data_IF_210673916163
#
_entry.id   IF_210673916163
#
_cell.length_a   1.000
_cell.length_b   1.000
_cell.length_c   1.000
_cell.angle_alpha   90.00
_cell.angle_beta   90.00
_cell.angle_gamma   90.00
#
_symmetry.space_group_name_H-M   'P 1'
#
loop_
_entity.id
_entity.type
_entity.pdbx_description
1 polymer ?
#
# COMPACT_ATOMS: atom_id res chain seq x y z
N UNK A 1 -41.14 22.05 -43.00
CA UNK A 1 -40.19 22.97 -44.82
C UNK A 1 -39.26 22.77 -43.78
N UNK A 2 -38.16 22.28 -44.65
CA UNK A 2 -36.55 22.47 -44.74
C UNK A 2 -35.74 22.11 -43.88
N UNK A 3 -35.45 20.61 -43.98
CA UNK A 3 -33.96 20.60 -44.07
C UNK A 3 -32.49 21.25 -43.56
N UNK A 4 -31.25 21.06 -43.44
CA UNK A 4 -30.58 19.80 -44.01
C UNK A 4 -29.42 20.45 -42.86
N UNK A 5 -29.07 19.35 -42.65
CA UNK A 5 -27.50 18.63 -42.10
C UNK A 5 -26.57 19.63 -42.50
N UNK A 6 -25.59 18.80 -41.76
CA UNK A 6 -23.77 18.71 -41.54
C UNK A 6 -23.45 18.59 -40.61
N UNK A 7 -22.80 16.96 -40.34
CA UNK A 7 -21.57 16.65 -39.34
C UNK A 7 -19.99 16.76 -39.86
N UNK A 8 -19.32 16.82 -39.08
CA UNK A 8 -18.34 16.07 -39.91
C UNK A 8 -16.87 15.86 -38.52
N UNK A 9 -16.53 14.61 -39.01
CA UNK A 9 -15.42 13.13 -39.01
C UNK A 9 -14.20 14.29 -39.24
N UNK A 10 -13.53 13.90 -38.03
CA UNK A 10 -12.14 14.16 -38.61
C UNK A 10 -11.30 13.16 -37.50
N UNK A 11 -11.15 11.60 -38.10
CA UNK A 11 -10.11 11.48 -38.29
C UNK A 11 -8.48 11.98 -37.58
N UNK A 12 -8.37 10.39 -37.60
CA UNK A 12 -7.23 9.55 -37.07
C UNK A 12 -5.85 9.83 -37.35
N UNK A 13 -4.80 10.16 -36.62
CA UNK A 13 -3.81 10.04 -37.04
C UNK A 13 -2.61 9.12 -36.46
N UNK A 14 -2.19 7.87 -36.39
CA UNK A 14 -1.46 7.01 -36.17
C UNK A 14 0.11 7.87 -36.57
N UNK A 15 0.97 7.96 -35.37
CA UNK A 15 2.35 8.37 -35.79
C UNK A 15 3.50 7.38 -34.84
N UNK A 16 3.50 5.71 -35.25
CA UNK A 16 4.37 5.01 -34.35
C UNK A 16 6.17 5.35 -35.57
N UNK A 17 7.15 5.74 -34.16
CA UNK A 17 8.21 5.60 -34.43
C UNK A 17 8.86 4.72 -34.15
N UNK A 18 9.04 3.53 -34.54
CA UNK A 18 10.42 2.47 -34.09
C UNK A 18 11.79 2.78 -34.35
N UNK A 19 12.21 2.63 -33.12
CA UNK A 19 13.88 2.62 -33.09
C UNK A 19 14.62 1.92 -32.25
N UNK A 20 15.03 0.87 -33.07
CA UNK A 20 15.88 -0.36 -32.19
C UNK A 20 17.62 -0.15 -32.33
N UNK A 21 18.19 0.21 -31.47
CA UNK A 21 19.88 0.08 -32.01
C UNK A 21 20.40 -1.26 -32.13
N UNK A 22 20.98 -1.28 -32.98
CA UNK A 22 21.72 -2.28 -33.80
C UNK A 22 22.68 -3.44 -32.92
N UNK A 23 22.79 -4.56 -32.86
CA UNK A 23 23.45 -5.17 -32.63
C UNK A 23 25.11 -5.75 -33.09
N UNK A 24 26.14 -5.59 -32.25
CA UNK A 24 27.07 -5.52 -32.94
C UNK A 24 27.81 -6.97 -32.50
N UNK A 25 28.62 -7.80 -33.76
CA UNK A 25 28.50 -9.21 -33.66
C UNK A 25 29.99 -9.49 -32.85
N UNK A 26 30.29 -11.39 -32.45
CA UNK A 26 31.77 -11.08 -31.43
C UNK A 26 32.81 -11.85 -32.32
N UNK A 27 33.57 -11.12 -32.08
CA UNK A 27 35.13 -11.69 -33.08
C UNK A 27 35.61 -13.37 -32.15
N UNK A 28 35.60 -13.70 -33.21
CA UNK A 28 36.39 -14.99 -32.59
C UNK A 28 37.98 -15.05 -32.15
N UNK A 29 38.40 -15.53 -31.80
CA UNK A 29 39.77 -15.84 -31.00
C UNK A 29 40.24 -17.33 -30.87
N UNK A 30 40.99 -17.93 -31.66
CA UNK A 30 41.64 -19.32 -32.02
C UNK A 30 42.57 -19.62 -31.00
N UNK A 31 42.18 -20.84 -30.54
CA UNK A 31 42.94 -21.74 -29.90
C UNK A 31 44.50 -21.89 -30.68
N UNK A 32 45.42 -21.96 -29.88
CA UNK A 32 46.66 -22.61 -30.04
C UNK A 32 46.95 -23.09 -28.85
N UNK A 33 47.49 -24.91 -29.16
CA UNK A 33 48.57 -25.64 -28.06
C UNK A 33 49.59 -25.44 -28.48
N UNK A 34 50.38 -25.03 -27.27
CA UNK A 34 51.77 -25.75 -27.12
C UNK A 34 52.08 -26.43 -26.57
N UNK A 35 52.33 -27.82 -26.27
CA UNK A 35 53.07 -28.93 -25.82
C UNK A 35 54.47 -29.11 -25.79
N UNK A 36 55.33 -28.82 -24.92
CA UNK A 36 56.70 -29.05 -24.55
C UNK A 36 56.90 -29.78 -22.95
N UNK A 37 57.61 -30.74 -23.25
CA UNK A 37 57.55 -31.75 -21.60
C UNK A 37 59.16 -31.80 -21.36
N UNK A 38 59.59 -32.48 -20.69
CA UNK A 38 61.32 -33.00 -19.83
C UNK A 38 61.81 -31.83 -18.97
N UNK A 39 62.43 -32.71 -18.05
CA UNK A 39 62.10 -33.21 -17.01
C UNK A 39 62.71 -32.60 -15.86
N UNK A 40 62.20 -33.36 -14.36
CA UNK A 40 63.12 -33.33 -13.42
C UNK A 40 63.85 -32.29 -12.45
N UNK A 41 62.77 -32.26 -11.08
CA UNK A 41 63.14 -32.81 -9.68
C UNK A 41 62.53 -31.79 -8.76
N UNK A 42 61.82 -32.92 -8.19
CA UNK A 42 61.16 -32.66 -6.74
C UNK A 42 61.87 -32.08 -5.45
N UNK A 43 61.87 -31.07 -4.79
CA UNK A 43 61.16 -31.50 -3.42
C UNK A 43 60.19 -30.72 -2.61
N UNK A 44 60.13 -31.44 -1.20
CA UNK A 44 59.30 -30.70 -0.15
C UNK A 44 57.86 -30.21 -0.50
N UNK A 45 56.80 -30.88 0.25
CA UNK A 45 55.90 -30.58 0.99
C UNK A 45 56.27 -30.26 2.22
N UNK A 46 55.76 -29.31 2.82
CA UNK A 46 55.35 -28.79 4.39
C UNK A 46 53.63 -28.96 4.42
N UNK A 47 53.94 -30.05 5.61
CA UNK A 47 52.59 -30.01 6.14
C UNK A 47 51.49 -28.96 6.43
N UNK A 48 50.18 -29.10 6.10
CA UNK A 48 49.25 -28.69 6.91
C UNK A 48 49.29 -27.44 7.69
N UNK A 49 49.12 -26.31 7.82
CA UNK A 49 47.72 -25.39 8.47
C UNK A 49 46.53 -25.08 7.42
N UNK A 50 45.57 -25.81 8.08
CA UNK A 50 44.21 -25.89 7.60
C UNK A 50 44.04 -24.93 8.41
N UNK A 51 43.40 -23.62 8.02
CA UNK A 51 42.97 -22.58 8.63
C UNK A 51 41.48 -22.48 8.18
N UNK A 52 41.14 -23.60 9.48
CA UNK A 52 39.30 -23.35 9.39
C UNK A 52 38.75 -21.76 9.34
N UNK A 53 38.77 -21.19 7.90
CA UNK A 53 37.43 -20.42 7.98
C UNK A 53 36.25 -20.85 8.63
N UNK A 54 36.13 -19.91 9.92
CA UNK A 54 34.83 -19.92 10.42
C UNK A 54 34.25 -19.26 9.87
N UNK A 55 33.29 -19.90 9.84
CA UNK A 55 32.20 -19.01 8.94
C UNK A 55 31.85 -18.09 9.73
N UNK A 56 31.87 -17.05 9.35
CA UNK A 56 31.52 -15.42 10.19
C UNK A 56 29.75 -16.09 10.53
N UNK A 57 28.97 -15.88 12.31
CA UNK A 57 27.92 -16.25 11.94
C UNK A 57 27.37 -15.08 11.54
N UNK A 58 26.37 -16.02 10.32
CA UNK A 58 25.06 -14.85 9.80
C UNK A 58 25.17 -13.58 10.66
N UNK A 59 24.73 -12.48 10.64
CA UNK A 59 24.06 -11.51 11.91
C UNK A 59 22.49 -12.25 11.53
N UNK A 60 22.41 -12.88 12.92
CA UNK A 60 20.92 -12.93 12.90
C UNK A 60 20.10 -11.84 12.62
N UNK A 61 19.76 -11.05 11.65
CA UNK A 61 18.60 -10.31 11.52
C UNK A 61 17.66 -10.57 12.42
N UNK A 62 17.79 -9.29 13.69
CA UNK A 62 17.06 -9.44 14.59
C UNK A 62 15.42 -9.13 13.71
N UNK A 63 14.58 -10.14 13.61
CA UNK A 63 13.53 -10.07 13.62
C UNK A 63 12.40 -9.13 14.03
N UNK A 64 12.41 -8.22 13.07
CA UNK A 64 11.28 -6.68 13.71
C UNK A 64 10.04 -7.70 14.72
N UNK A 65 9.25 -7.17 16.23
CA UNK A 65 8.34 -7.52 16.20
C UNK A 65 6.94 -6.73 15.58
N UNK A 66 5.89 -7.78 15.84
CA UNK A 66 4.83 -7.00 15.66
C UNK A 66 4.48 -5.51 16.76
N UNK A 67 3.22 -4.77 15.52
CA UNK A 67 3.24 -3.38 15.89
C UNK A 67 2.16 -3.51 17.26
N UNK A 68 2.96 -2.06 17.78
CA UNK A 68 2.19 -2.15 18.98
C UNK A 68 1.12 -0.98 19.14
N UNK A 69 2.57 0.17 18.56
CA UNK A 69 1.94 1.61 18.76
C UNK A 69 2.20 2.04 17.33
N UNK A 70 1.75 3.37 16.93
CA UNK A 70 1.85 4.04 15.66
C UNK A 70 1.50 5.37 16.07
N UNK A 71 2.05 6.70 14.98
CA UNK A 71 2.00 7.57 15.12
C UNK A 71 1.72 7.57 12.94
N UNK A 72 0.82 8.72 13.22
CA UNK A 72 0.36 9.46 11.87
C UNK A 72 0.35 11.06 11.55
N UNK A 73 1.18 11.00 10.17
CA UNK A 73 1.38 12.42 9.61
C UNK A 73 0.64 12.00 8.48
N UNK A 74 -1.02 12.92 8.68
CA UNK A 74 -1.77 12.79 7.61
C UNK A 74 -2.28 14.68 6.38
N UNK A 75 -1.31 14.67 5.09
CA UNK A 75 -1.51 16.02 4.93
C UNK A 75 -2.00 16.04 3.05
N UNK A 76 -2.14 17.36 2.62
CA UNK A 76 -2.42 17.48 1.49
C UNK A 76 -3.39 18.42 1.33
N UNK A 77 -4.32 18.08 0.23
CA UNK A 77 -5.22 19.38 0.47
C UNK A 77 -6.71 18.71 -0.81
N UNK A 78 -8.04 19.61 -0.03
CA UNK A 78 -9.09 18.64 -0.61
C UNK A 78 -9.76 20.24 -1.04
N UNK A 79 -10.23 20.27 -2.28
CA UNK A 79 -10.50 20.99 -3.14
C UNK A 79 -9.96 22.36 -2.97
N UNK A 80 -8.31 22.20 -2.99
CA UNK A 80 -7.41 23.30 -3.21
C UNK A 80 -7.38 23.66 -1.20
N UNK A 81 -7.82 23.45 -0.52
CA UNK A 81 -7.97 23.74 0.46
C UNK A 81 -7.03 22.91 1.54
N UNK A 82 -5.28 23.60 1.57
CA UNK A 82 -4.52 22.38 2.29
C UNK A 82 -5.10 22.14 3.71
N UNK A 83 -4.33 21.26 4.08
CA UNK A 83 -4.84 20.45 5.26
C UNK A 83 -3.55 19.77 5.90
N UNK A 84 -3.48 19.50 7.51
CA UNK A 84 -2.73 18.61 7.85
C UNK A 84 -2.88 18.40 9.84
N UNK A 85 -2.59 17.01 9.78
CA UNK A 85 -3.23 16.47 10.97
C UNK A 85 -1.75 15.43 11.45
N UNK A 86 -1.90 15.83 12.79
CA UNK A 86 -0.73 14.69 13.52
C UNK A 86 -1.22 14.48 14.62
N UNK A 87 -0.69 12.90 14.60
CA UNK A 87 -1.15 12.69 16.08
C UNK A 87 -0.76 10.88 15.92
N UNK A 88 -1.35 9.38 16.50
CA UNK A 88 -0.93 8.45 16.40
C UNK A 88 -1.93 7.70 17.39
N UNK A 89 -1.62 6.43 17.64
CA UNK A 89 -2.33 5.22 18.31
C UNK A 89 -1.92 4.30 18.54
N UNK A 90 -3.11 2.88 18.76
CA UNK A 90 -2.09 1.95 19.43
C UNK A 90 -3.05 0.76 18.65
N UNK A 91 -2.51 -1.06 18.72
CA UNK A 91 -3.79 -1.46 18.24
C UNK A 91 -2.93 -3.10 18.84
N UNK A 92 -3.80 -4.11 18.54
CA UNK A 92 -3.75 -5.43 19.07
C UNK A 92 -3.59 -6.34 17.48
N UNK A 93 -2.55 -6.42 17.12
CA UNK A 93 -1.87 -7.19 15.67
C UNK A 93 -2.62 -8.63 16.06
N UNK A 94 -3.13 -9.37 16.66
CA UNK A 94 -3.38 -10.61 16.72
C UNK A 94 -5.24 -10.42 16.38
N UNK A 95 -5.78 -9.26 17.23
CA UNK A 95 -7.46 -9.65 17.03
C UNK A 95 -7.35 -8.09 15.68
N UNK A 96 -6.78 -7.73 14.68
CA UNK A 96 -6.86 -6.76 13.74
C UNK A 96 -7.60 -5.75 14.54
N UNK A 97 -7.53 -4.91 15.38
CA UNK A 97 -7.90 -3.88 15.51
C UNK A 97 -7.10 -2.94 16.48
N UNK A 98 -7.68 -1.44 16.09
CA UNK A 98 -6.51 -0.36 16.17
C UNK A 98 -7.80 1.17 16.67
N UNK A 99 -6.85 1.67 17.42
CA UNK A 99 -7.56 2.86 17.52
C UNK A 99 -6.38 4.21 17.00
N UNK A 100 -6.72 5.22 16.44
CA UNK A 100 -6.36 5.97 16.07
C UNK A 100 -6.71 7.60 16.40
N UNK A 101 -6.05 8.59 16.55
CA UNK A 101 -6.61 9.88 16.77
C UNK A 101 -5.71 10.95 16.07
N UNK A 102 -6.32 11.87 15.56
CA UNK A 102 -5.10 12.58 14.70
C UNK A 102 -5.60 14.26 14.91
N UNK A 103 -4.86 15.11 15.25
CA UNK A 103 -5.51 16.37 15.36
C UNK A 103 -5.37 17.53 13.84
N UNK A 104 -6.07 18.42 13.65
CA UNK A 104 -5.37 19.82 13.01
C UNK A 104 -4.17 20.51 13.30
N UNK A 105 -3.60 20.71 12.47
CA UNK A 105 -2.43 21.42 12.87
C UNK A 105 -2.44 22.96 12.50
N UNK A 106 -3.67 22.82 11.85
CA UNK A 106 -4.07 24.37 10.29
C UNK A 106 -5.50 25.06 10.99
N UNK A 107 -6.05 24.46 12.42
CA UNK A 107 -7.18 24.48 12.55
C UNK A 107 -8.36 24.08 12.28
N UNK A 108 -9.65 24.47 12.11
CA UNK A 108 -10.66 23.63 12.14
C UNK A 108 -10.55 23.23 10.06
N UNK A 109 -10.79 21.81 10.05
CA UNK A 109 -10.96 21.10 8.72
C UNK A 109 -12.40 22.13 7.94
N UNK A 110 -11.74 21.98 6.88
CA UNK A 110 -12.78 22.81 5.74
C UNK A 110 -13.84 22.35 4.85
N UNK A 111 -13.62 21.17 5.30
CA UNK A 111 -14.79 19.55 5.13
C UNK A 111 -15.35 18.63 6.10
N UNK A 112 -15.87 17.82 5.78
CA UNK A 112 -16.35 17.16 6.82
C UNK A 112 -14.91 15.88 7.41
N UNK A 113 -15.09 16.13 8.67
CA UNK A 113 -13.92 15.25 8.95
C UNK A 113 -14.08 13.39 8.88
N UNK A 114 -15.08 13.40 8.64
CA UNK A 114 -15.22 11.68 8.07
C UNK A 114 -14.72 11.46 7.05
N UNK A 115 -13.77 12.56 5.99
CA UNK A 115 -13.17 12.24 4.98
C UNK A 115 -12.03 11.96 5.18
N UNK A 116 -11.60 11.46 6.55
CA UNK A 116 -10.62 10.97 6.95
C UNK A 116 -10.90 9.25 7.19
N UNK A 117 -11.46 9.03 7.46
CA UNK A 117 -12.00 7.59 7.28
C UNK A 117 -11.86 6.77 5.94
N UNK A 118 -11.74 5.74 5.06
CA UNK A 118 -11.01 5.13 6.39
C UNK A 118 -9.14 5.27 6.87
N UNK A 119 -8.55 6.30 6.12
CA UNK A 119 -7.37 6.57 6.03
C UNK A 119 -6.95 6.77 7.69
N UNK A 120 -7.46 6.97 8.54
CA UNK A 120 -6.60 6.71 9.55
C UNK A 120 -6.28 5.12 10.37
N UNK A 121 -7.57 4.19 9.50
CA UNK A 121 -7.28 3.03 10.27
C UNK A 121 -6.79 1.56 9.10
N UNK A 122 -7.18 1.21 7.84
CA UNK A 122 -6.98 1.04 6.38
C UNK A 122 -5.49 1.64 6.05
N UNK A 123 -4.71 2.29 6.87
CA UNK A 123 -3.52 2.79 6.45
C UNK A 123 -2.10 1.79 7.14
N UNK A 124 -2.73 0.82 7.91
CA UNK A 124 -1.85 0.48 9.08
C UNK A 124 -2.37 -1.51 8.94
N UNK A 125 -2.49 -1.77 8.05
CA UNK A 125 -2.35 -3.22 8.06
C UNK A 125 -1.61 -3.88 8.25
N UNK A 126 -0.66 -3.76 9.25
CA UNK A 126 0.67 -4.60 10.22
C UNK A 126 -0.49 -4.96 11.27
N UNK A 127 -1.43 -4.23 11.62
CA UNK A 127 -2.61 -4.65 12.64
C UNK A 127 -3.28 -5.99 12.26
N UNK A 128 -3.23 -6.43 10.70
CA UNK A 128 -4.36 -7.16 10.55
C UNK A 128 -4.03 -8.72 10.20
N UNK A 129 -4.00 -10.03 11.03
CA UNK A 129 -3.89 -10.94 10.95
C UNK A 129 -4.64 -11.65 9.82
N UNK A 130 -4.21 -12.62 9.50
CA UNK A 130 -4.66 -14.09 8.51
C UNK A 130 -5.09 -14.68 9.54
N UNK A 131 -6.46 -15.50 8.83
CA UNK A 131 -7.31 -16.85 9.59
C UNK A 131 -5.70 -18.22 9.94
N UNK A 132 -4.97 -18.32 9.42
CA UNK A 132 -3.82 -19.22 9.47
C UNK A 132 -2.63 -18.37 9.75
N UNK A 133 -2.42 -17.35 10.12
CA UNK A 133 -0.94 -16.62 10.41
C UNK A 133 -0.92 -15.20 10.58
N UNK A 134 0.58 -14.94 10.23
CA UNK A 134 0.64 -13.12 9.69
C UNK A 134 0.19 -13.14 8.70
N UNK A 135 -0.35 -11.75 7.89
CA UNK A 135 -0.54 -11.39 6.93
C UNK A 135 0.10 -11.28 6.12
N UNK A 136 0.76 -10.87 4.60
CA UNK A 136 1.80 -10.13 4.13
C UNK A 136 2.03 -8.96 4.93
N UNK A 137 1.44 -7.79 5.12
CA UNK A 137 1.69 -7.01 5.71
C UNK A 137 2.73 -6.85 7.45
N UNK A 138 2.22 -7.50 7.92
CA UNK A 138 3.09 -8.54 8.94
C UNK A 138 3.92 -8.87 8.47
N UNK A 139 4.47 -9.50 7.96
CA UNK A 139 5.67 -10.48 7.48
C UNK A 139 6.30 -9.36 7.07
N UNK A 140 5.74 -8.46 6.32
CA UNK A 140 6.54 -7.74 5.37
C UNK A 140 7.41 -6.78 6.58
N UNK A 141 6.83 -6.35 7.96
CA UNK A 141 7.21 -5.35 8.98
C UNK A 141 8.04 -6.31 9.56
N UNK A 142 8.56 -7.83 9.85
CA UNK A 142 8.82 -8.40 10.90
C UNK A 142 10.08 -8.71 9.96
N UNK A 143 9.92 -8.93 9.06
CA UNK A 143 11.07 -9.20 8.04
C UNK A 143 12.05 -7.70 7.68
N UNK A 144 11.42 -6.69 7.82
CA UNK A 144 12.15 -4.58 7.78
C UNK A 144 12.27 -4.89 6.27
N UNK A 145 11.15 -5.42 5.63
CA UNK A 145 11.11 -5.43 4.30
C UNK A 145 10.42 -3.75 3.64
N UNK A 146 9.09 -4.06 4.30
CA UNK A 146 8.30 -2.58 3.70
C UNK A 146 7.47 -2.77 2.59
N UNK A 147 6.30 -1.95 2.51
CA UNK A 147 5.75 -2.06 1.68
C UNK A 147 4.89 -0.19 1.31
N UNK A 148 4.44 -0.17 0.04
CA UNK A 148 3.42 1.14 -0.01
C UNK A 148 2.04 1.14 -0.40
N UNK A 149 1.35 2.22 0.20
CA UNK A 149 -0.04 2.16 -0.14
C UNK A 149 -0.22 2.76 -1.25
N UNK A 150 -1.20 2.48 -2.34
CA UNK A 150 -1.60 3.74 -3.54
C UNK A 150 -3.34 3.53 -3.11
N UNK A 151 -3.92 4.32 -2.90
CA UNK A 151 -5.52 4.54 -3.38
C UNK A 151 -6.21 5.45 -4.22
N UNK A 152 -7.74 4.98 -4.78
CA UNK A 152 -7.98 5.83 -5.28
C UNK A 152 -9.24 5.63 -5.00
N UNK A 153 -10.40 7.04 -5.06
CA UNK A 153 -11.54 6.62 -4.20
C UNK A 153 -12.80 7.79 -4.96
N UNK A 154 -13.62 7.25 -5.99
CA UNK A 154 -14.49 7.37 -7.12
C UNK A 154 -15.55 7.73 -6.57
N UNK A 155 -16.10 8.99 -6.12
CA UNK A 155 -17.11 9.01 -5.64
C UNK A 155 -18.36 9.36 -6.35
N UNK A 156 -19.32 9.27 -5.63
CA UNK A 156 -20.58 9.00 -6.46
C UNK A 156 -21.21 10.56 -7.20
N UNK A 157 -20.65 11.46 -6.38
CA UNK A 157 -20.94 12.94 -7.29
C UNK A 157 -19.69 13.48 -8.00
N UNK A 158 -18.80 12.73 -8.56
CA UNK A 158 -17.46 13.13 -9.16
C UNK A 158 -16.26 13.32 -8.47
N UNK A 159 -16.54 13.37 -6.75
CA UNK A 159 -15.68 13.75 -6.37
C UNK A 159 -14.10 12.67 -6.41
N UNK A 160 -13.42 13.00 -6.30
CA UNK A 160 -11.90 11.86 -6.51
C UNK A 160 -11.14 12.63 -5.06
N UNK A 161 -10.30 11.20 -4.84
CA UNK A 161 -9.43 11.08 -3.49
C UNK A 161 -8.47 10.45 -3.73
N UNK A 162 -7.41 10.82 -4.03
CA UNK A 162 -6.12 9.75 -4.36
C UNK A 162 -5.03 9.95 -3.00
N UNK A 163 -4.46 8.70 -2.66
CA UNK A 163 -3.97 8.52 -1.52
C UNK A 163 -2.65 7.94 -2.00
N UNK A 164 -1.27 8.40 -1.24
CA UNK A 164 -0.30 7.76 -1.09
C UNK A 164 0.20 7.73 0.46
N UNK A 165 0.74 6.24 1.31
CA UNK A 165 1.68 6.34 2.35
C UNK A 165 2.35 5.19 2.50
N UNK A 166 3.39 5.81 3.33
CA UNK A 166 4.66 5.30 3.43
C UNK A 166 5.19 5.30 4.97
N UNK A 167 5.39 4.29 5.18
CA UNK A 167 5.99 3.62 6.98
C UNK A 167 7.41 3.34 6.88
N UNK A 168 7.31 4.16 8.33
CA UNK A 168 9.30 3.38 8.58
C UNK A 168 8.75 2.70 9.93
N UNK A 169 9.22 1.71 10.29
CA UNK A 169 9.65 1.28 11.88
C UNK A 169 10.46 1.13 12.92
N UNK A 170 10.07 0.98 13.78
CA UNK A 170 11.59 1.19 15.39
C UNK A 170 10.80 0.50 15.92
N UNK A 171 11.20 -0.86 16.23
CA UNK A 171 10.89 -1.85 16.66
C UNK A 171 9.24 -2.04 16.84
N UNK A 172 8.12 -1.95 17.78
CA UNK A 172 6.71 -2.42 17.68
C UNK A 172 6.22 -1.12 17.16
N UNK A 173 7.09 0.04 16.64
CA UNK A 173 6.48 1.45 16.63
C UNK A 173 6.56 1.54 15.15
N UNK A 174 5.34 2.11 14.61
CA UNK A 174 4.84 2.13 13.00
C UNK A 174 4.93 4.05 13.02
N UNK A 175 5.48 4.23 12.09
CA UNK A 175 5.67 5.90 11.68
C UNK A 175 4.88 6.23 10.03
N UNK A 176 3.82 6.52 9.81
CA UNK A 176 3.26 6.65 9.08
C UNK A 176 3.16 8.09 8.28
N UNK A 177 3.60 7.97 7.27
CA UNK A 177 3.32 9.38 6.34
C UNK A 177 1.90 9.06 5.20
N UNK A 178 1.04 10.27 5.14
CA UNK A 178 0.09 10.28 4.23
C UNK A 178 -0.45 11.13 3.68
N UNK A 179 -0.44 11.05 2.60
CA UNK A 179 -0.74 12.04 1.72
C UNK A 179 -1.91 12.04 1.31
N UNK A 180 -2.89 12.46 1.13
CA UNK A 180 -3.83 13.09 0.39
C UNK A 180 -4.24 14.15 -0.57
N UNK A 181 -4.97 13.99 -1.54
CA UNK A 181 -5.23 14.69 -2.90
C UNK A 181 -6.42 14.25 -3.42
N UNK A 182 -7.53 15.34 -2.75
CA UNK A 182 -8.85 15.17 -3.03
C UNK A 182 -9.22 16.37 -3.76
N UNK A 183 -10.44 16.27 -4.88
CA UNK A 183 -11.00 17.55 -5.50
C UNK A 183 -12.28 17.02 -6.33
N UNK A 184 -13.05 17.95 -6.72
CA UNK A 184 -13.81 17.83 -7.58
C UNK A 184 -15.20 17.38 -6.76
N UNK A 185 -15.45 17.45 -5.26
CA UNK A 185 -16.42 17.86 -4.29
C UNK A 185 -17.23 18.81 -4.75
N UNK A 186 -18.57 18.99 -4.53
CA UNK A 186 -19.15 19.52 -4.38
C UNK A 186 -19.17 20.67 -3.62
N UNK A 187 -19.46 21.93 -3.20
CA UNK A 187 -19.53 22.64 -2.31
C UNK A 187 -21.02 22.77 -1.62
N UNK A 188 -22.26 22.27 -1.76
CA UNK A 188 -23.11 21.87 -1.63
C UNK A 188 -23.52 20.80 -0.89
N UNK A 189 -22.74 19.39 -1.63
CA UNK A 189 -22.26 18.15 -1.20
C UNK A 189 -21.93 18.06 0.15
N UNK A 190 -22.02 16.50 0.43
CA UNK A 190 -21.87 15.90 1.78
C UNK A 190 -20.84 15.91 2.51
N UNK A 191 -19.33 16.19 1.38
CA UNK A 191 -18.18 16.38 2.01
C UNK A 191 -17.90 17.69 2.36
N UNK A 192 -18.25 18.35 1.77
CA UNK A 192 -17.67 20.00 2.04
C UNK A 192 -19.13 20.46 2.87
N UNK A 193 -20.09 20.55 2.95
CA UNK A 193 -21.21 20.45 3.90
C UNK A 193 -21.47 19.66 5.18
N UNK A 194 -20.68 18.89 5.63
CA UNK A 194 -20.26 17.92 6.58
C UNK A 194 -21.55 17.30 7.34
N UNK A 195 -22.55 17.07 6.08
CA UNK A 195 -23.57 15.78 6.20
C UNK A 195 -22.75 14.46 6.83
N UNK A 196 -22.09 13.71 6.62
CA UNK A 196 -20.97 12.44 7.09
C UNK A 196 -21.84 12.22 8.78
N UNK A 197 -22.20 11.43 8.77
CA UNK A 197 -22.55 11.11 10.55
C UNK A 197 -21.70 9.55 10.59
N UNK A 198 -21.80 8.78 9.67
CA UNK A 198 -21.10 7.61 10.37
C UNK A 198 -20.71 6.72 8.75
N UNK A 199 -20.05 5.56 8.55
CA UNK A 199 -20.12 4.58 7.18
C UNK A 199 -20.71 3.37 7.73
N UNK A 200 -20.91 2.46 6.85
CA UNK A 200 -21.67 0.95 6.97
C UNK A 200 -19.99 0.79 7.07
N UNK A 201 -20.17 -1.07 8.24
CA UNK A 201 -19.45 -2.08 7.48
C UNK A 201 -19.18 -2.51 6.03
N UNK A 202 -17.84 -2.73 5.78
CA UNK A 202 -17.09 -2.61 4.81
C UNK A 202 -16.47 -3.99 4.87
N UNK A 203 -16.44 -4.99 2.92
CA UNK A 203 -15.26 -6.05 3.02
C UNK A 203 -15.21 -5.35 1.61
N UNK A 204 -13.31 -5.57 2.32
CA UNK A 204 -12.20 -5.61 0.71
C UNK A 204 -11.69 -6.98 0.09
N UNK A 205 -11.60 -6.93 -1.18
CA UNK A 205 -11.78 -7.93 -1.63
C UNK A 205 -10.14 -7.79 -2.54
N UNK A 206 -9.16 -8.78 -1.64
CA UNK A 206 -7.72 -8.52 -2.21
C UNK A 206 -7.16 -9.92 -2.71
N UNK A 207 -6.76 -9.59 -3.57
CA UNK A 207 -5.98 -10.55 -5.00
C UNK A 207 -4.38 -10.24 -5.13
N UNK A 208 -3.83 -10.98 -5.40
CA UNK A 208 -2.62 -10.92 -5.92
C UNK A 208 -2.21 -10.61 -7.50
N UNK A 209 -1.57 -9.13 -7.71
CA UNK A 209 -1.40 -9.11 -9.06
C UNK A 209 -0.32 -9.75 -9.79
N UNK A 210 1.00 -9.67 -8.94
CA UNK A 210 2.33 -9.94 -9.18
C UNK A 210 2.48 -10.50 -7.81
N UNK A 211 3.69 -11.13 -8.54
CA UNK A 211 4.66 -11.72 -7.00
C UNK A 211 4.94 -10.48 -5.85
N UNK A 212 4.83 -8.96 -5.73
CA UNK A 212 5.31 -8.21 -5.30
C UNK A 212 3.41 -7.61 -5.11
N UNK A 213 2.72 -7.35 -5.08
CA UNK A 213 1.64 -7.01 -5.49
C UNK A 213 0.24 -7.32 -5.31
N UNK A 214 0.08 -6.39 -4.01
CA UNK A 214 -1.63 -6.74 -3.59
C UNK A 214 -2.44 -5.61 -4.49
N UNK A 215 -3.88 -5.97 -4.72
CA UNK A 215 -4.86 -5.41 -5.44
C UNK A 215 -5.68 -5.34 -4.26
N UNK A 216 -6.69 -4.48 -4.18
CA UNK A 216 -7.82 -4.77 -3.41
C UNK A 216 -8.66 -3.59 -4.57
N UNK A 217 -10.20 -4.03 -3.64
CA UNK A 217 -11.12 -3.19 -4.07
C UNK A 217 -12.30 -3.29 -3.65
N UNK A 218 -13.12 -2.42 -2.70
CA UNK A 218 -14.12 -2.49 -1.95
C UNK A 218 -15.06 -1.26 -2.49
N UNK A 219 -16.71 -1.16 -2.06
CA UNK A 219 -17.42 -0.33 -2.91
C UNK A 219 -17.95 0.26 -1.18
N UNK A 220 -16.88 1.88 -0.61
CA UNK A 220 -17.04 2.38 0.39
C UNK A 220 -18.49 3.05 0.41
N UNK A 221 -19.24 3.42 1.79
CA UNK A 221 -20.15 3.80 1.73
C UNK A 221 -20.22 4.73 3.28
N UNK A 222 -20.21 6.29 2.95
CA UNK A 222 -20.70 6.33 4.53
C UNK A 222 -22.57 6.86 4.00
N UNK A 223 -22.68 7.09 5.72
CA UNK A 223 -24.10 7.53 6.23
C UNK A 223 -24.35 9.06 5.86
N UNK A 224 -25.41 9.45 5.75
CA UNK A 224 -25.53 10.75 5.52
C UNK A 224 -26.98 11.05 6.99
N UNK A 225 -26.55 12.31 7.56
CA UNK A 225 -28.02 12.88 8.30
C UNK A 225 -29.22 12.66 7.99
N UNK A 226 -29.39 13.15 6.71
CA UNK A 226 -30.88 12.73 6.23
C UNK A 226 -30.96 11.45 6.04
N UNK A 227 -30.30 10.46 6.43
CA UNK A 227 -30.22 9.31 6.15
C UNK A 227 -30.27 8.65 4.79
N UNK A 228 -29.96 9.07 3.65
CA UNK A 228 -29.30 8.72 2.51
C UNK A 228 -27.64 8.01 2.54
N UNK A 229 -27.49 7.50 1.90
CA UNK A 229 -25.99 7.13 1.54
C UNK A 229 -24.84 8.08 0.64
N UNK A 230 -23.65 7.92 0.95
CA UNK A 230 -22.58 8.72 -0.03
C UNK A 230 -21.57 7.61 -0.23
N UNK A 231 -21.85 7.60 -1.54
CA UNK A 231 -20.47 6.27 -1.98
C UNK A 231 -19.59 6.77 -3.29
N UNK A 232 -18.63 5.68 -2.61
CA UNK A 232 -17.03 5.55 -3.25
C UNK A 232 -16.62 4.40 -4.13
N UNK A 233 -17.07 3.99 -5.20
CA UNK A 233 -16.00 2.82 -5.64
C UNK A 233 -14.41 3.05 -4.85
N UNK A 234 -13.83 2.36 -4.99
CA UNK A 234 -12.41 2.18 -3.85
C UNK A 234 -11.04 1.43 -4.98
N UNK A 235 -10.16 1.77 -5.26
CA UNK A 235 -9.30 0.73 -5.99
C UNK A 235 -7.94 0.83 -4.81
N UNK A 236 -7.27 -0.24 -4.44
CA UNK A 236 -6.00 0.01 -3.39
C UNK A 236 -5.14 -0.87 -4.42
N UNK A 237 -3.24 -0.70 -4.29
CA UNK A 237 -2.70 -1.20 -4.69
C UNK A 237 -1.84 -1.04 -3.48
N UNK A 238 -0.88 -2.27 -2.65
CA UNK A 238 0.21 -2.76 -2.06
C UNK A 238 1.48 -3.16 -2.66
N UNK A 239 2.21 -2.29 -2.67
CA UNK A 239 3.49 -2.73 -3.73
C UNK A 239 4.72 -2.49 -2.58
N UNK A 240 4.69 -4.57 -2.39
CA UNK A 240 5.82 -4.45 -1.25
C UNK A 240 7.35 -4.52 -1.85
N UNK A 241 8.42 -4.39 -1.09
CA UNK A 241 9.79 -4.60 -1.61
C UNK A 241 10.49 -5.61 -1.56
N UNK A 242 9.99 -6.77 -1.13
CA UNK A 242 10.13 -8.67 -1.38
C UNK A 242 8.95 -9.07 -1.84
N UNK A 243 9.36 -9.37 -2.74
CA UNK A 243 8.20 -10.99 -3.37
C UNK A 243 7.79 -11.73 -2.42
N UNK A 244 6.39 -11.83 -2.77
CA UNK A 244 5.48 -13.58 -2.49
C UNK A 244 6.24 -14.61 -2.22
N UNK A 245 5.74 -15.21 -1.61
CA UNK A 245 6.08 -16.94 -1.41
C UNK A 245 5.49 -17.32 -2.70
N UNK A 246 5.64 -18.61 -3.56
CA UNK A 246 4.57 -18.98 -4.56
C UNK A 246 3.03 -19.51 -3.59
N UNK A 247 3.07 -19.95 -2.57
CA UNK A 247 2.05 -20.72 -1.76
C UNK A 247 1.35 -19.60 -1.13
N UNK A 248 1.95 -18.73 -0.79
CA UNK A 248 1.12 -17.59 -0.33
C UNK A 248 0.43 -16.81 -1.02
N UNK A 249 0.60 -16.90 -2.43
CA UNK A 249 0.01 -16.33 -3.58
C UNK A 249 -1.21 -17.24 -3.87
N UNK A 250 -1.34 -18.47 -3.97
CA UNK A 250 -2.61 -19.40 -3.84
C UNK A 250 -3.38 -19.40 -2.84
N UNK A 251 -3.52 -18.60 -1.76
CA UNK A 251 -4.63 -18.16 -0.91
C UNK A 251 -5.16 -17.22 -1.10
N UNK A 252 -6.22 -16.89 -2.59
CA UNK A 252 -6.87 -15.66 -2.87
C UNK A 252 -8.06 -16.02 -3.41
N UNK A 253 -8.43 -15.23 -3.39
CA UNK A 253 -9.41 -14.04 -2.77
C UNK A 253 -9.31 -14.19 -1.59
N UNK A 254 -8.54 -13.40 -0.77
CA UNK A 254 -8.78 -12.95 0.95
C UNK A 254 -10.05 -11.73 0.79
N UNK A 255 -10.78 -11.78 1.51
CA UNK A 255 -12.04 -11.02 1.66
C UNK A 255 -11.38 -10.51 3.33
N UNK A 256 -11.60 -9.14 4.03
CA UNK A 256 -11.44 -8.62 4.78
C UNK A 256 -12.70 -7.30 5.51
N UNK A 257 -13.37 -8.33 6.18
CA UNK A 257 -14.69 -7.02 6.94
C UNK A 257 -14.17 -6.41 7.79
N UNK A 258 -14.68 -4.95 7.46
CA UNK A 258 -13.93 -4.08 8.83
C UNK A 258 -15.16 -3.38 9.04
N UNK A 259 -14.96 -2.61 10.73
CA UNK A 259 -15.81 -1.78 10.58
C UNK A 259 -15.05 -0.48 11.44
N UNK A 260 -15.78 0.35 11.03
CA UNK A 260 -14.89 1.85 11.77
C UNK A 260 -16.06 2.33 12.75
N UNK A 261 -15.62 2.33 13.62
CA UNK A 261 -16.19 3.57 15.06
C UNK A 261 -15.89 5.11 15.26
N UNK A 262 -16.15 5.90 15.10
CA UNK A 262 -15.67 7.41 14.65
C UNK A 262 -16.31 8.37 15.63
N UNK A 263 -14.82 9.64 16.06
CA UNK A 263 -15.64 10.57 17.22
C UNK A 263 -15.18 11.53 16.25
N UNK A 264 -15.65 12.95 16.18
CA UNK A 264 -14.80 13.83 15.27
C UNK A 264 -15.33 14.63 15.73
N UNK A 265 -14.66 16.18 15.49
CA UNK A 265 -15.02 17.06 15.70
C UNK A 265 -14.34 18.24 13.91
N UNK A 266 -14.04 19.29 13.94
CA UNK A 266 -13.53 20.20 13.06
C UNK A 266 -12.69 20.08 13.12
N UNK A 267 -11.28 19.59 14.19
CA UNK A 267 -10.34 19.80 14.52
C UNK A 267 -9.15 18.78 14.93
N UNK A 268 -9.87 16.88 15.37
CA UNK A 268 -9.77 16.43 15.93
C UNK A 268 -10.78 15.04 15.63
N UNK A 269 -9.90 13.87 15.24
CA UNK A 269 -10.84 12.34 14.58
C UNK A 269 -10.19 11.63 15.38
N UNK A 270 -10.83 10.62 16.28
CA UNK A 270 -10.79 9.60 16.29
C UNK A 270 -11.27 8.04 15.92
N UNK A 271 -10.78 7.10 15.95
CA UNK A 271 -11.28 6.30 15.01
C UNK A 271 -10.72 5.13 15.81
N UNK A 272 -11.77 4.13 16.25
CA UNK A 272 -11.62 2.86 16.80
C UNK A 272 -12.11 1.71 15.59
N UNK A 273 -10.72 0.77 15.12
CA UNK A 273 -11.43 0.27 14.05
C UNK A 273 -11.30 -1.22 14.15
N UNK A 274 -12.07 -2.41 13.49
CA UNK A 274 -11.79 -3.97 13.38
C UNK A 274 -12.13 -4.42 12.17
N UNK A 275 -11.17 -5.30 12.24
CA UNK A 275 -11.09 -6.45 10.95
C UNK A 275 -10.87 -7.40 11.11
N UNK A 276 -11.79 -8.55 10.19
CA UNK A 276 -11.41 -9.64 10.39
C UNK A 276 -11.39 -10.20 8.56
N UNK A 277 -10.33 -11.25 8.61
CA UNK A 277 -9.79 -11.90 7.02
C UNK A 277 -10.60 -12.93 7.19
N UNK A 278 -10.86 -12.95 5.94
CA UNK A 278 -11.47 -14.87 5.99
C UNK A 278 -11.15 -15.14 4.24
N UNK A 279 -11.08 -16.61 3.85
CA UNK A 279 -10.91 -16.73 2.46
C UNK A 279 -12.71 -17.02 2.37
N UNK A 280 -13.15 -17.79 3.33
CA UNK A 280 -14.26 -18.46 2.63
C UNK A 280 -15.30 -18.16 4.01
N UNK A 281 -16.98 -18.26 3.59
CA UNK A 281 -17.65 -18.21 4.94
C UNK A 281 -18.06 -19.86 5.12
N UNK A 282 -18.08 -20.42 6.40
CA UNK A 282 -18.58 -21.27 6.58
C UNK A 282 -19.93 -21.51 6.47
#
# INVERSE_FOLDING_TARGET
MVESIAGRHSSIHHCQTDSSPKETPPTRYTRERHKKALPGTAPHFPNKLSSRVHPRPAKIRATMPLPATHDIHLHGSINGHEFDMVGGGKGDPNAGSLVTTAKSTKGALKFSPYLMIPHLGYGYYQYLPYPDGPSPFQTSMLEGSGYAVYRVFDFEDGGKLTTEFKYSYEGSHIKADMKLMGSGFPDDGPVMTSQIVDQDGCVSKKTYLNNNTIVDSFDWSYNLQNGKRYRARVSSHYIFDKPFSADLMKKQPVFVYRKCHVKASKTEVTLDEREKAFYELA
#
